data_IF_103710057347
#
_entry.id   IF_103710057347
#
_cell.length_a   1.000
_cell.length_b   1.000
_cell.length_c   1.000
_cell.angle_alpha   90.00
_cell.angle_beta   90.00
_cell.angle_gamma   90.00
#
_symmetry.space_group_name_H-M   'P 1'
#
loop_
_entity.id
_entity.type
_entity.pdbx_description
1 polymer ?
#
# COMPACT_ATOMS: atom_id res chain seq x y z
N UNK A 1 -11.60 -11.10 -5.59
CA UNK A 1 -10.45 -9.16 -6.08
C UNK A 1 -10.26 -8.48 -4.34
N UNK A 2 -9.22 -8.12 -4.17
CA UNK A 2 -8.70 -7.27 -3.25
C UNK A 2 -9.45 -7.50 -2.05
N UNK A 3 -10.74 -6.74 -1.93
CA UNK A 3 -11.96 -6.43 -0.69
C UNK A 3 -12.47 -7.58 -0.55
N UNK A 4 -12.44 -8.96 -1.35
CA UNK A 4 -12.86 -10.37 -0.83
C UNK A 4 -12.03 -10.79 0.08
N UNK A 5 -10.81 -10.58 0.01
CA UNK A 5 -9.57 -11.23 0.94
C UNK A 5 -9.78 -10.63 2.11
N UNK A 6 -10.40 -9.08 2.46
CA UNK A 6 -10.45 -8.94 3.80
C UNK A 6 -11.92 -9.24 4.51
N UNK A 7 -13.35 -9.41 3.70
CA UNK A 7 -14.08 -9.56 4.30
C UNK A 7 -14.45 -10.30 5.09
N UNK A 8 -13.55 -11.39 5.31
CA UNK A 8 -13.65 -12.51 6.88
C UNK A 8 -13.06 -12.06 8.25
N UNK A 9 -12.01 -11.00 8.13
CA UNK A 9 -11.45 -10.04 8.85
C UNK A 9 -11.90 -8.54 9.13
N UNK A 10 -11.93 -7.82 8.01
CA UNK A 10 -12.91 -6.46 8.24
C UNK A 10 -14.25 -6.58 7.83
N UNK A 11 -15.26 -5.95 8.26
CA UNK A 11 -16.84 -5.80 7.79
C UNK A 11 -16.27 -4.82 6.85
N UNK A 12 -17.37 -4.82 5.83
CA UNK A 12 -17.40 -4.02 4.39
C UNK A 12 -18.04 -2.74 4.92
N UNK A 13 -18.21 -1.99 5.97
CA UNK A 13 -18.62 -0.74 6.29
C UNK A 13 -17.45 -0.30 6.96
N UNK A 14 -16.47 -1.09 7.41
CA UNK A 14 -15.09 -0.40 7.87
C UNK A 14 -14.16 -0.48 6.82
N UNK A 15 -14.42 -0.57 5.48
CA UNK A 15 -13.76 -0.65 4.01
C UNK A 15 -13.51 0.18 3.64
N UNK A 16 -12.51 1.17 2.91
CA UNK A 16 -12.26 2.38 2.32
C UNK A 16 -11.54 2.33 0.90
N UNK A 17 -11.79 2.65 0.12
CA UNK A 17 -11.11 2.67 -1.49
C UNK A 17 -10.92 4.08 -1.33
N UNK A 18 -9.77 4.01 -1.63
CA UNK A 18 -9.11 5.30 -2.26
C UNK A 18 -8.55 5.62 -3.61
N UNK A 19 -9.09 6.71 -4.62
CA UNK A 19 -9.39 6.03 -5.97
C UNK A 19 -9.14 7.52 -6.66
N UNK A 20 -8.69 7.83 -8.28
CA UNK A 20 -9.33 8.96 -8.76
C UNK A 20 -11.21 8.88 -9.15
N UNK A 21 -11.47 9.94 -8.92
CA UNK A 21 -13.05 10.36 -9.38
C UNK A 21 -13.49 9.06 -10.65
N UNK A 22 -12.59 9.17 -11.35
CA UNK A 22 -13.14 8.39 -12.91
C UNK A 22 -13.19 6.74 -12.42
N UNK A 23 -12.63 6.24 -11.75
CA UNK A 23 -12.79 4.99 -11.56
C UNK A 23 -14.00 4.80 -10.11
N UNK A 24 -14.91 5.86 -10.09
CA UNK A 24 -15.75 5.37 -8.66
C UNK A 24 -16.87 4.49 -9.30
N UNK A 25 -17.64 5.05 -10.56
CA UNK A 25 -18.60 4.29 -10.83
C UNK A 25 -18.14 2.76 -11.12
N UNK A 26 -17.10 2.73 -11.81
CA UNK A 26 -16.89 0.90 -12.09
C UNK A 26 -16.69 -0.10 -10.70
N UNK A 27 -16.06 0.78 -9.87
CA UNK A 27 -15.91 -0.04 -8.47
C UNK A 27 -17.29 -0.34 -7.69
N UNK A 28 -18.20 1.32 -7.53
CA UNK A 28 -19.70 0.86 -7.51
C UNK A 28 -20.10 -0.18 -7.98
N UNK A 29 -20.08 -0.80 -9.61
CA UNK A 29 -20.48 -1.78 -10.05
C UNK A 29 -20.02 -2.69 -9.78
N UNK A 30 -18.75 -3.00 -9.73
CA UNK A 30 -18.09 -4.78 -9.17
C UNK A 30 -18.18 -4.71 -7.70
N UNK A 31 -18.51 -3.67 -6.86
CA UNK A 31 -18.93 -3.98 -5.07
C UNK A 31 -19.59 -3.29 -4.59
N UNK A 32 -21.26 -3.80 -5.32
CA UNK A 32 -22.53 -3.34 -5.22
C UNK A 32 -22.57 -2.88 -4.06
N UNK A 33 -22.10 -3.80 -2.46
CA UNK A 33 -22.44 -3.51 -1.31
C UNK A 33 -21.45 -2.44 -0.57
N UNK A 34 -21.06 -2.02 -1.34
CA UNK A 34 -20.22 -1.24 -0.51
C UNK A 34 -20.92 0.50 -0.88
N UNK A 35 -20.94 1.43 0.22
CA UNK A 35 -21.62 2.71 0.06
C UNK A 35 -20.78 3.88 -0.77
N UNK A 36 -21.35 4.28 -1.20
CA UNK A 36 -20.40 5.80 -2.16
C UNK A 36 -19.28 6.72 -1.24
N UNK A 37 -19.59 7.08 -0.13
CA UNK A 37 -18.98 7.65 1.20
C UNK A 37 -18.08 6.66 1.61
N UNK A 38 -17.92 5.73 1.10
CA UNK A 38 -16.50 4.37 1.23
C UNK A 38 -15.43 4.49 -0.01
N UNK A 39 -15.68 5.25 -0.96
CA UNK A 39 -14.99 5.59 -2.08
C UNK A 39 -14.61 7.04 -2.39
N UNK A 40 -13.07 6.94 -1.94
CA UNK A 40 -12.40 8.17 -1.62
C UNK A 40 -11.87 8.74 -2.85
N UNK A 41 -12.24 9.70 -3.06
CA UNK A 41 -11.59 10.21 -5.01
C UNK A 41 -10.77 11.12 -4.57
N UNK A 42 -9.60 10.82 -5.25
CA UNK A 42 -8.65 11.83 -5.05
C UNK A 42 -8.28 12.85 -6.26
N UNK A 43 -8.73 13.70 -6.38
CA UNK A 43 -8.88 14.97 -7.31
C UNK A 43 -7.22 14.97 -8.40
N UNK A 44 -6.33 14.55 -7.61
CA UNK A 44 -5.08 14.85 -8.55
C UNK A 44 -4.24 13.55 -7.91
N UNK A 45 -3.07 13.17 -8.46
CA UNK A 45 -1.93 12.21 -8.10
C UNK A 45 -0.86 12.85 -7.59
N UNK A 46 -1.06 12.56 -6.41
CA UNK A 46 0.26 13.02 -4.98
C UNK A 46 0.91 12.07 -4.65
N UNK A 47 0.72 10.88 -4.85
CA UNK A 47 1.42 9.36 -4.16
C UNK A 47 0.80 9.19 -3.47
N UNK A 48 1.22 7.96 -2.77
CA UNK A 48 1.00 7.10 -1.32
C UNK A 48 0.44 7.66 -0.11
N UNK A 49 1.65 9.02 -0.01
CA UNK A 49 1.19 9.21 1.11
C UNK A 49 -0.19 10.27 1.78
N UNK A 50 -0.14 11.63 0.80
CA UNK A 50 -1.26 12.17 0.70
C UNK A 50 -2.50 11.17 0.60
N UNK A 51 -2.00 10.07 -0.17
CA UNK A 51 -3.93 9.02 -0.60
C UNK A 51 -4.09 8.49 0.89
N UNK A 52 -2.73 7.44 1.53
CA UNK A 52 -2.90 7.53 2.92
C UNK A 52 -3.34 8.73 4.29
N UNK A 53 -3.00 9.53 4.26
CA UNK A 53 -3.10 10.48 4.74
C UNK A 53 -4.60 11.16 4.82
N UNK A 54 -5.20 11.36 3.94
CA UNK A 54 -6.88 11.06 3.59
C UNK A 54 -7.91 9.95 3.96
N UNK A 55 -7.26 9.11 3.24
CA UNK A 55 -7.95 7.73 4.39
C UNK A 55 -8.44 7.62 5.75
N UNK A 56 -6.78 8.29 5.84
CA UNK A 56 -6.30 8.19 7.79
C UNK A 56 -7.40 9.43 8.68
N UNK A 57 -7.61 10.66 8.11
CA UNK A 57 -8.05 11.67 8.16
C UNK A 57 -9.90 11.58 7.86
N UNK A 58 -9.96 10.66 7.04
CA UNK A 58 -11.47 10.72 7.12
C UNK A 58 -11.88 9.41 8.23
N UNK A 59 -10.74 8.36 8.53
CA UNK A 59 -11.70 7.94 9.26
C UNK A 59 -11.10 8.03 10.86
N UNK A 60 -10.37 8.55 11.24
CA UNK A 60 -10.35 9.91 12.37
C UNK A 60 -11.25 10.44 12.78
N UNK A 61 -12.11 11.42 11.76
CA UNK A 61 -13.34 12.07 11.45
C UNK A 61 -14.30 11.57 12.15
N UNK A 62 -14.81 10.58 11.63
CA UNK A 62 -15.72 8.99 11.67
C UNK A 62 -15.42 8.61 13.23
N UNK A 63 -14.37 8.78 13.70
CA UNK A 63 -14.00 7.68 15.02
C UNK A 63 -14.02 9.15 15.99
N UNK A 64 -13.77 10.11 15.86
CA UNK A 64 -14.22 11.58 16.62
C UNK A 64 -15.56 12.01 16.51
N UNK A 65 -16.30 11.88 15.46
CA UNK A 65 -17.96 11.61 15.50
C UNK A 65 -18.56 10.68 16.59
N UNK A 66 -18.14 9.70 16.47
CA UNK A 66 -18.64 8.85 17.49
C UNK A 66 -18.27 8.86 19.03
N UNK A 67 -16.96 9.18 18.96
CA UNK A 67 -16.47 9.18 20.36
C UNK A 67 -16.65 10.61 20.86
N UNK A 68 -17.45 11.66 20.48
CA UNK A 68 -17.60 12.58 21.19
C UNK A 68 -19.37 13.12 20.69
N UNK A 69 -20.07 12.54 19.99
CA UNK A 69 -21.43 12.38 19.54
C UNK A 69 -21.87 13.24 18.70
N UNK A 70 -21.22 13.57 17.83
CA UNK A 70 -21.24 14.70 16.67
C UNK A 70 -21.99 14.38 15.52
N UNK A 71 -23.09 15.27 15.35
CA UNK A 71 -24.00 15.03 13.99
C UNK A 71 -22.84 15.63 13.11
N UNK A 72 -23.45 15.76 11.72
CA UNK A 72 -23.04 15.55 10.78
C UNK A 72 -23.44 17.25 10.53
N UNK A 73 -24.56 17.38 10.65
CA UNK A 73 -24.73 18.98 11.23
C UNK A 73 -24.24 19.36 12.09
N UNK A 74 -23.52 19.30 12.78
CA UNK A 74 -23.08 19.84 13.64
C UNK A 74 -21.42 20.42 13.51
N UNK A 75 -21.10 18.89 12.54
CA UNK A 75 -19.54 19.56 11.90
C UNK A 75 -19.72 20.17 10.48
N UNK A 76 -20.75 20.43 10.02
CA UNK A 76 -20.92 21.21 8.75
C UNK A 76 -20.79 23.09 9.44
N UNK A 77 -21.30 22.95 10.40
CA UNK A 77 -21.74 24.28 10.91
C UNK A 77 -20.23 25.01 11.73
N UNK A 78 -19.47 23.77 11.46
CA UNK A 78 -18.14 24.20 11.59
C UNK A 78 -17.25 25.62 10.71
N UNK A 79 -17.24 26.67 11.03
CA UNK A 79 -16.62 28.20 10.37
C UNK A 79 -15.39 27.32 10.41
N UNK A 80 -14.58 26.51 9.84
CA UNK A 80 -13.28 27.09 9.53
C UNK A 80 -12.22 26.78 10.89
N UNK A 81 -11.19 26.35 11.20
CA UNK A 81 -9.92 25.89 11.91
C UNK A 81 -9.53 27.38 11.57
N UNK A 82 -9.85 28.28 12.49
CA UNK A 82 -8.99 29.36 12.36
C UNK A 82 -7.68 28.93 13.38
N UNK A 83 -6.73 29.87 13.38
CA UNK A 83 -5.66 29.73 14.41
C UNK A 83 -5.50 30.08 15.71
N UNK A 84 -6.55 30.00 15.59
CA UNK A 84 -6.80 30.70 17.25
C UNK A 84 -7.86 29.90 17.84
N UNK A 85 -7.83 28.79 17.72
CA UNK A 85 -9.18 27.92 17.98
C UNK A 85 -10.43 28.11 18.59
N UNK A 86 -10.91 29.33 18.14
CA UNK A 86 -12.31 29.76 18.27
C UNK A 86 -13.53 29.04 17.48
N UNK A 87 -14.20 28.23 18.63
CA UNK A 87 -15.56 27.70 18.09
C UNK A 87 -16.59 28.38 18.21
N UNK A 88 -17.72 28.54 17.20
CA UNK A 88 -19.31 29.46 17.81
C UNK A 88 -19.94 28.09 17.70
N UNK A 89 -19.93 27.26 18.44
CA UNK A 89 -21.17 26.29 18.85
C UNK A 89 -20.99 25.63 20.23
N UNK A 90 -21.55 25.39 21.00
CA UNK A 90 -22.14 24.26 22.26
C UNK A 90 -21.17 22.54 22.54
N UNK A 91 -20.29 22.22 21.38
CA UNK A 91 -19.85 21.21 21.18
C UNK A 91 -18.52 21.80 20.83
N UNK A 92 -17.31 21.54 21.89
CA UNK A 92 -15.95 21.77 20.81
C UNK A 92 -15.11 20.71 20.81
N UNK A 93 -14.88 20.12 20.14
CA UNK A 93 -13.90 18.96 19.40
C UNK A 93 -12.46 19.33 20.11
N UNK A 94 -12.10 18.69 20.89
CA UNK A 94 -10.71 18.52 21.37
C UNK A 94 -9.61 18.65 20.54
N UNK A 95 -8.47 19.47 21.05
CA UNK A 95 -7.11 19.85 19.80
C UNK A 95 -6.50 18.36 19.45
N UNK A 96 -6.03 18.15 18.64
CA UNK A 96 -5.55 16.96 18.20
C UNK A 96 -4.66 16.44 19.89
N UNK A 97 -3.83 17.52 20.96
CA UNK A 97 -3.24 17.03 22.02
C UNK A 97 -4.10 16.69 22.97
N UNK A 98 -5.95 17.14 22.75
CA UNK A 98 -6.75 17.08 23.80
C UNK A 98 -7.73 15.75 23.31
N UNK A 99 -6.89 14.87 22.49
CA UNK A 99 -7.74 14.00 21.80
C UNK A 99 -7.78 13.05 22.69
N UNK A 100 -8.67 12.30 23.49
CA UNK A 100 -8.24 11.16 24.42
C UNK A 100 -8.56 10.06 23.34
N UNK A 101 -7.37 9.19 23.35
CA UNK A 101 -7.03 7.86 22.67
C UNK A 101 -7.67 6.77 22.96
N UNK A 102 -7.57 7.03 24.39
CA UNK A 102 -8.08 5.69 24.71
C UNK A 102 -9.34 5.31 25.03
N UNK A 103 -10.13 5.96 24.21
CA UNK A 103 -11.78 5.88 24.03
C UNK A 103 -11.76 4.89 22.85
N UNK A 104 -12.80 3.45 23.07
CA UNK A 104 -13.10 2.47 22.51
C UNK A 104 -13.33 2.91 21.03
N UNK A 105 -13.68 3.67 20.01
CA UNK A 105 -14.24 4.26 19.50
C UNK A 105 -12.80 4.83 18.05
N UNK A 106 -11.55 5.69 19.19
CA UNK A 106 -10.81 6.05 18.36
C UNK A 106 -9.47 4.77 18.71
N UNK A 107 -9.81 3.40 19.27
CA UNK A 107 -8.77 2.24 19.41
C UNK A 107 -9.24 1.70 17.49
N UNK A 108 -9.01 2.64 16.43
CA UNK A 108 -9.24 1.97 15.26
C UNK A 108 -7.68 1.46 14.74
N UNK A 109 -7.48 -0.20 14.23
CA UNK A 109 -6.25 -0.36 13.69
C UNK A 109 -6.87 -0.55 11.90
N UNK A 110 -5.83 0.12 11.30
CA UNK A 110 -6.06 0.22 9.87
C UNK A 110 -4.85 -0.67 9.54
N UNK A 111 -5.49 -1.59 8.14
CA UNK A 111 -4.65 -2.81 7.32
C UNK A 111 -4.96 -1.14 5.94
N UNK A 112 -3.76 -1.13 5.22
CA UNK A 112 -3.43 -0.59 3.93
C UNK A 112 -3.22 -1.23 2.78
N UNK A 113 -3.28 -1.49 1.67
CA UNK A 113 -3.18 -2.55 0.86
C UNK A 113 -3.47 -2.35 -0.33
N UNK A 114 -2.68 -2.33 -1.19
CA UNK A 114 -2.75 -2.45 -3.12
C UNK A 114 -4.22 -2.71 -3.58
N UNK A 115 -4.85 -2.57 -4.37
CA UNK A 115 -5.86 -3.03 -4.97
C UNK A 115 -5.39 -3.97 -5.75
N UNK A 116 -4.19 -4.29 -6.79
CA UNK A 116 -3.75 -4.86 -7.63
C UNK A 116 -2.81 -5.93 -7.30
N UNK A 117 -2.57 -6.05 -6.29
CA UNK A 117 -1.78 -7.28 -5.73
C UNK A 117 -2.00 -8.34 -6.01
N UNK A 118 -1.47 -9.62 -6.41
CA UNK A 118 -1.51 -10.81 -6.72
C UNK A 118 -1.39 -11.23 -5.00
N UNK A 119 -1.87 -11.88 -4.54
CA UNK A 119 -1.94 -12.73 -3.15
C UNK A 119 -2.47 -14.44 -3.43
N UNK A 120 -1.48 -15.41 -3.56
CA UNK A 120 -1.88 -16.81 -4.07
C UNK A 120 -2.72 -17.96 -2.11
N UNK A 121 -1.88 -17.12 -1.83
CA UNK A 121 -2.71 -18.15 -0.03
C UNK A 121 -3.51 -17.11 0.74
N UNK A 122 -4.86 -17.39 0.35
CA UNK A 122 -5.10 -15.90 1.14
C UNK A 122 -5.23 -16.15 2.80
N UNK A 123 -5.73 -17.37 2.82
CA UNK A 123 -5.77 -18.33 4.16
C UNK A 123 -4.82 -17.48 5.03
N UNK A 124 -3.33 -17.77 5.19
CA UNK A 124 -1.79 -17.28 5.38
C UNK A 124 -2.19 -15.69 5.38
N UNK A 125 -2.43 -14.72 4.77
CA UNK A 125 -2.31 -13.79 4.26
C UNK A 125 -3.37 -12.96 5.28
N UNK A 126 -4.36 -13.65 5.63
CA UNK A 126 -5.47 -13.37 6.80
C UNK A 126 -5.21 -13.54 8.45
N UNK A 127 -4.35 -14.36 8.62
CA UNK A 127 -3.57 -14.75 9.53
C UNK A 127 -2.58 -13.95 9.96
N UNK A 128 -1.67 -13.58 8.71
CA UNK A 128 -0.94 -12.54 8.91
C UNK A 128 -1.30 -11.24 9.55
N UNK A 129 -2.62 -10.64 8.89
CA UNK A 129 -3.27 -9.24 8.94
C UNK A 129 -3.63 -9.27 10.61
N UNK A 130 -4.31 -10.43 10.78
CA UNK A 130 -5.01 -10.85 12.26
C UNK A 130 -3.57 -10.77 13.40
N UNK A 131 -2.60 -11.55 13.03
CA UNK A 131 -1.50 -11.39 13.76
C UNK A 131 -1.16 -9.58 13.88
N UNK A 132 -0.38 -9.08 12.81
CA UNK A 132 -0.21 -7.94 12.84
C UNK A 132 -1.06 -6.32 13.39
N UNK A 133 -2.56 -6.86 13.33
CA UNK A 133 -3.62 -6.22 14.02
C UNK A 133 -3.46 -6.31 15.59
N UNK A 134 -3.06 -7.56 16.15
CA UNK A 134 -2.79 -7.82 17.49
C UNK A 134 -1.77 -7.12 18.08
N UNK A 135 -0.86 -6.83 17.34
CA UNK A 135 0.45 -6.68 17.78
C UNK A 135 0.28 -4.74 17.43
N UNK A 136 -0.04 -4.46 16.61
CA UNK A 136 0.17 -2.86 16.63
C UNK A 136 -1.14 -2.29 17.76
N UNK A 137 -2.19 -3.08 18.15
CA UNK A 137 -3.28 -3.06 19.14
C UNK A 137 -1.92 -2.59 20.81
N UNK A 138 -1.55 -3.71 20.54
CA UNK A 138 -0.51 -3.54 22.10
C UNK A 138 0.37 -2.16 21.76
N UNK A 139 1.13 -1.93 20.64
CA UNK A 139 2.13 -1.32 20.73
C UNK A 139 1.71 -0.23 19.90
N UNK A 140 2.73 0.57 19.93
CA UNK A 140 2.58 2.44 19.26
C UNK A 140 4.06 2.22 17.89
N UNK A 141 2.97 0.74 17.21
CA UNK A 141 4.20 0.15 16.09
C UNK A 141 3.68 0.60 14.45
N UNK A 142 4.65 0.57 13.66
CA UNK A 142 4.00 0.60 12.39
C UNK A 142 4.76 -0.93 11.65
N UNK A 143 3.62 -1.33 11.40
CA UNK A 143 4.16 -3.32 11.13
C UNK A 143 3.66 -3.11 9.43
N UNK A 144 4.75 -3.97 8.69
CA UNK A 144 4.47 -3.88 7.25
C UNK A 144 5.00 -5.75 7.10
N UNK A 145 4.88 -6.22 6.18
CA UNK A 145 4.69 -7.38 5.52
C UNK A 145 6.15 -7.60 4.81
N UNK A 146 7.13 -8.31 5.00
CA UNK A 146 8.16 -8.63 4.30
C UNK A 146 8.40 -10.01 3.74
N UNK A 147 8.03 -9.88 2.68
CA UNK A 147 8.59 -11.07 1.21
C UNK A 147 9.78 -11.37 2.02
N UNK A 148 9.98 -12.93 1.27
CA UNK A 148 11.52 -13.56 1.00
C UNK A 148 11.85 -13.00 -0.30
N UNK A 149 13.05 -12.04 -0.51
CA UNK A 149 13.25 -12.10 -1.56
C UNK A 149 14.15 -13.71 -2.34
N UNK A 150 13.75 -13.44 -4.20
CA UNK A 150 14.04 -14.86 -4.26
C UNK A 150 14.75 -14.20 -5.82
N UNK A 151 15.32 -13.03 -6.16
CA UNK A 151 16.37 -11.99 -7.00
C UNK A 151 16.27 -10.95 -6.63
N UNK A 152 17.51 -10.48 -7.28
CA UNK A 152 17.16 -9.20 -6.59
C UNK A 152 17.07 -7.97 -7.93
N UNK A 153 15.27 -7.72 -7.10
CA UNK A 153 14.30 -6.86 -7.68
C UNK A 153 15.01 -5.49 -7.30
N UNK A 154 15.36 -4.87 -8.75
CA UNK A 154 15.03 -3.16 -8.34
C UNK A 154 13.68 -2.63 -8.28
N UNK A 155 12.58 -3.07 -8.47
CA UNK A 155 11.41 -1.98 -8.37
C UNK A 155 11.23 -2.51 -7.26
N UNK A 156 11.22 -3.19 -5.95
CA UNK A 156 10.96 -3.08 -4.71
C UNK A 156 11.83 -2.74 -3.53
N UNK A 157 10.84 -1.86 -2.78
CA UNK A 157 11.29 -1.62 -1.53
C UNK A 157 12.18 -2.86 -0.85
N UNK A 158 13.31 -2.91 -0.34
CA UNK A 158 13.89 -3.75 0.80
C UNK A 158 14.36 -3.41 2.22
N UNK A 159 13.89 -4.17 2.91
CA UNK A 159 14.10 -4.13 4.43
C UNK A 159 14.54 -5.17 5.36
N UNK A 160 15.79 -4.33 5.93
CA UNK A 160 17.10 -5.05 6.92
C UNK A 160 15.76 -5.08 8.19
N UNK A 161 16.28 -6.41 8.77
CA UNK A 161 14.91 -6.18 10.55
C UNK A 161 16.45 -6.89 10.93
N UNK A 162 16.42 -6.72 12.56
CA UNK A 162 16.58 -7.29 13.33
C UNK A 162 16.34 -8.51 14.10
N UNK A 163 17.23 -9.70 13.98
CA UNK A 163 16.86 -11.24 14.42
C UNK A 163 16.67 -10.64 16.21
N UNK A 164 17.57 -10.15 16.83
CA UNK A 164 17.11 -9.75 18.53
C UNK A 164 15.72 -8.96 18.59
N UNK A 165 15.16 -9.52 19.05
CA UNK A 165 13.89 -8.49 19.48
C UNK A 165 14.10 -7.43 20.55
N UNK A 166 14.87 -6.62 20.52
CA UNK A 166 15.43 -5.84 21.33
C UNK A 166 14.58 -4.36 20.91
N UNK A 167 13.36 -3.70 21.47
CA UNK A 167 13.30 -2.25 21.21
C UNK A 167 13.96 -1.34 21.71
N UNK A 168 14.69 -1.13 20.85
CA UNK A 168 15.84 -0.14 20.96
C UNK A 168 15.12 1.44 21.56
N UNK A 169 14.32 1.48 20.90
CA UNK A 169 13.37 2.83 21.77
C UNK A 169 13.06 2.77 23.25
N UNK A 170 12.58 1.63 23.93
CA UNK A 170 12.22 1.21 25.46
C UNK A 170 13.15 0.50 26.04
N UNK A 171 14.44 -0.53 25.12
CA UNK A 171 15.04 -1.23 26.16
C UNK A 171 14.29 -2.66 26.23
N UNK A 172 13.48 -3.00 25.91
CA UNK A 172 12.34 -3.66 26.48
C UNK A 172 12.10 -5.16 24.87
N UNK A 173 12.48 -6.25 25.24
CA UNK A 173 11.93 -7.58 24.51
C UNK A 173 10.26 -7.85 24.14
N UNK A 174 10.29 -7.47 22.78
CA UNK A 174 8.48 -7.09 22.59
C UNK A 174 8.49 -8.83 22.76
N UNK A 175 7.22 -8.82 23.27
CA UNK A 175 6.94 -10.39 23.32
C UNK A 175 6.04 -11.15 21.95
N UNK A 176 6.20 -10.14 20.94
CA UNK A 176 5.75 -10.96 19.62
C UNK A 176 6.43 -11.54 18.61
N UNK A 177 5.96 -12.75 18.96
CA UNK A 177 6.46 -14.15 18.12
C UNK A 177 6.57 -13.55 16.42
N UNK A 178 8.12 -13.79 15.74
CA UNK A 178 7.52 -13.08 14.30
C UNK A 178 7.65 -11.84 13.72
N UNK A 179 7.82 -10.94 14.69
CA UNK A 179 7.66 -9.48 14.24
C UNK A 179 8.73 -9.04 14.83
N UNK A 180 9.61 -8.34 13.64
CA UNK A 180 10.95 -7.29 14.01
C UNK A 180 11.17 -6.14 13.75
N UNK A 181 11.90 -5.62 14.90
CA UNK A 181 12.55 -4.10 14.00
C UNK A 181 13.05 -3.79 12.70
N UNK A 182 12.91 -2.68 12.57
CA UNK A 182 13.04 -2.60 10.98
C UNK A 182 14.58 -1.59 11.39
N UNK A 183 15.67 -2.18 10.56
CA UNK A 183 16.95 -1.56 10.86
C UNK A 183 17.15 -0.52 9.83
N UNK A 184 17.16 -0.52 8.43
CA UNK A 184 16.95 0.10 7.17
C UNK A 184 16.13 -0.17 6.39
N UNK A 185 15.63 1.08 5.66
CA UNK A 185 14.44 0.64 4.62
C UNK A 185 14.96 1.33 3.70
N UNK A 186 14.91 0.53 2.37
CA UNK A 186 15.47 1.24 1.41
C UNK A 186 14.32 1.16 -0.08
N UNK A 187 14.13 1.79 -0.31
CA UNK A 187 13.34 2.18 -1.45
C UNK A 187 13.91 1.71 -2.98
N UNK A 188 14.02 0.88 -3.71
CA UNK A 188 13.94 0.91 -5.18
C UNK A 188 15.63 0.87 -5.13
N UNK A 189 16.70 -0.07 -4.75
CA UNK A 189 18.16 0.02 -4.80
C UNK A 189 18.41 -0.17 -6.13
N UNK A 190 19.72 0.12 -6.66
CA UNK A 190 20.48 -0.37 -7.82
C UNK A 190 20.68 -1.47 -7.63
N UNK A 191 21.16 -2.24 -8.99
CA UNK A 191 21.48 -3.51 -9.29
C UNK A 191 22.37 -3.86 -8.71
N UNK A 192 23.09 -3.80 -7.86
CA UNK A 192 24.45 -3.83 -7.37
C UNK A 192 24.09 -3.91 -5.77
N UNK A 193 23.60 -3.40 -5.31
CA UNK A 193 23.01 -3.08 -4.24
C UNK A 193 21.69 -4.22 -4.09
N UNK A 194 20.83 -4.72 -4.49
CA UNK A 194 19.96 -4.90 -4.39
C UNK A 194 20.23 -7.04 -4.47
N UNK A 195 21.75 -7.01 -5.31
CA UNK A 195 22.62 -8.44 -5.42
C UNK A 195 23.07 -8.54 -3.95
N UNK A 196 23.68 -7.49 -3.37
CA UNK A 196 23.92 -7.62 -2.02
C UNK A 196 22.94 -8.11 -1.09
N UNK A 197 22.19 -7.09 -0.90
CA UNK A 197 20.90 -7.57 -0.14
C UNK A 197 20.38 -8.82 -0.25
N UNK A 198 19.96 -9.30 -1.65
CA UNK A 198 19.94 -10.87 -1.51
C UNK A 198 20.94 -12.02 -1.08
N UNK A 199 21.91 -11.64 -1.21
CA UNK A 199 23.23 -12.79 -0.69
C UNK A 199 23.38 -11.70 0.78
N UNK A 200 23.16 -11.45 1.11
CA UNK A 200 23.60 -11.24 3.25
C UNK A 200 21.94 -11.99 3.89
N UNK A 201 20.91 -12.32 3.06
CA UNK A 201 20.02 -13.06 3.59
C UNK A 201 19.31 -12.75 4.65
N UNK A 202 19.82 -11.15 5.06
CA UNK A 202 18.83 -10.11 6.20
C UNK A 202 18.20 -8.88 5.89
N UNK A 203 17.64 -9.31 4.65
CA UNK A 203 16.87 -8.22 3.63
C UNK A 203 15.20 -8.68 3.44
N UNK A 204 14.12 -8.32 3.25
CA UNK A 204 13.05 -8.85 3.11
C UNK A 204 12.83 -7.94 1.88
N UNK A 205 11.59 -7.85 0.94
CA UNK A 205 11.41 -7.33 0.32
C UNK A 205 9.95 -6.71 0.94
N UNK A 206 9.82 -5.12 0.87
CA UNK A 206 8.35 -4.55 0.76
C UNK A 206 7.02 -4.51 0.18
N UNK A 207 6.29 -5.51 0.80
CA UNK A 207 5.50 -5.55 -0.01
C UNK A 207 4.28 -4.64 -0.30
N UNK A 208 4.59 -3.42 0.46
CA UNK A 208 3.97 -2.28 0.57
C UNK A 208 2.49 -2.48 1.10
N UNK A 209 1.73 -3.69 1.79
CA UNK A 209 0.96 -4.06 2.81
C UNK A 209 0.95 -3.67 4.49
N UNK A 210 0.60 -2.16 4.92
CA UNK A 210 1.47 -1.54 5.83
C UNK A 210 0.02 -1.89 7.15
N UNK A 211 0.07 -2.14 8.46
CA UNK A 211 -0.65 -2.10 9.57
C UNK A 211 -0.58 -1.19 10.73
N UNK A 212 -1.24 -0.38 11.26
CA UNK A 212 -1.14 0.34 12.44
C UNK A 212 -2.27 0.91 13.06
N UNK A 213 -1.86 1.14 14.61
CA UNK A 213 -3.35 2.10 14.89
C UNK A 213 -3.50 3.55 14.52
N UNK A 214 -4.57 3.54 14.70
CA UNK A 214 -4.99 5.25 14.02
C UNK A 214 -4.08 5.96 14.86
N UNK A 215 -3.68 6.04 15.63
CA UNK A 215 -2.97 7.03 16.76
C UNK A 215 -1.55 7.01 16.05
N UNK A 216 -0.78 5.92 16.18
CA UNK A 216 0.53 5.37 15.78
C UNK A 216 0.53 6.46 14.29
N UNK A 217 -0.25 6.09 13.19
CA UNK A 217 0.15 6.51 12.16
C UNK A 217 -0.40 8.36 11.65
N UNK A 218 -1.42 8.87 12.74
CA UNK A 218 -2.08 10.05 12.90
C UNK A 218 -0.52 11.20 13.48
N UNK A 219 -0.21 10.07 14.25
CA UNK A 219 1.59 10.74 15.16
C UNK A 219 2.42 10.89 13.84
N UNK A 220 2.58 9.82 13.63
CA UNK A 220 3.50 10.15 12.67
C UNK A 220 3.60 10.63 11.30
N UNK A 221 2.43 10.84 10.44
CA UNK A 221 2.31 12.41 10.09
C UNK A 221 2.41 13.62 10.20
N UNK A 222 2.07 13.50 11.91
CA UNK A 222 2.18 14.93 12.31
C UNK A 222 3.63 15.43 12.44
N UNK A 223 4.43 14.45 12.86
CA UNK A 223 5.61 14.45 12.81
C UNK A 223 7.19 14.30 11.91
N UNK A 224 6.31 13.91 11.27
CA UNK A 224 7.37 13.26 9.77
C UNK A 224 7.09 14.00 8.47
N UNK A 225 5.26 14.26 8.64
CA UNK A 225 5.22 15.14 7.37
C UNK A 225 4.04 15.91 7.40
N UNK A 226 4.36 17.15 8.69
CA UNK A 226 3.49 18.14 8.59
C UNK A 226 2.77 18.91 7.67
N UNK A 227 3.21 18.83 6.91
CA UNK A 227 2.97 19.54 5.12
C UNK A 227 1.75 18.76 5.01
N UNK A 228 1.75 17.35 4.49
CA UNK A 228 0.42 16.37 4.24
C UNK A 228 -0.44 17.04 5.67
N UNK A 229 0.09 16.32 6.55
CA UNK A 229 -1.03 16.45 7.95
C UNK A 229 -1.75 18.04 8.55
N UNK A 230 -1.26 18.70 8.12
CA UNK A 230 -1.86 20.56 8.41
C UNK A 230 -2.88 20.46 7.47
N UNK A 231 -2.88 20.01 6.31
CA UNK A 231 -3.77 20.17 4.75
C UNK A 231 -4.66 19.82 5.37
N UNK A 232 -5.20 18.48 6.01
CA UNK A 232 -6.12 17.49 6.27
C UNK A 232 -6.90 17.85 7.46
N UNK A 233 -6.04 18.55 8.43
CA UNK A 233 -6.14 18.88 9.77
C UNK A 233 -7.86 20.54 9.25
N UNK A 234 -7.60 21.35 8.68
CA UNK A 234 -7.97 22.12 7.83
C UNK A 234 -9.21 21.93 7.76
N UNK A 235 -9.67 21.33 7.73
CA UNK A 235 -10.75 20.26 6.89
C UNK A 235 -11.60 19.01 7.98
N UNK A 236 -10.62 18.85 8.97
CA UNK A 236 -11.15 17.40 9.41
C UNK A 236 -12.56 17.05 10.39
N UNK A 237 -13.26 18.22 10.20
CA UNK A 237 -14.45 17.89 10.81
C UNK A 237 -15.34 17.36 9.32
N UNK A 238 -15.24 18.10 8.36
CA UNK A 238 -15.91 18.25 6.77
C UNK A 238 -15.77 16.80 6.46
N UNK A 239 -14.80 15.62 6.90
CA UNK A 239 -14.55 14.55 6.67
C UNK A 239 -15.78 13.64 6.97
N UNK A 240 -16.54 12.91 6.24
CA UNK A 240 -17.16 11.82 6.00
C UNK A 240 -19.40 13.05 6.33
N UNK A 241 -18.86 14.25 5.48
CA UNK A 241 -20.03 15.10 4.98
C UNK A 241 -20.38 15.14 3.92
N UNK A 242 -21.16 16.14 3.66
CA UNK A 242 -21.58 16.44 2.30
C UNK A 242 -20.55 17.49 1.97
N UNK A 243 -19.29 17.97 2.39
CA UNK A 243 -18.66 19.14 2.05
C UNK A 243 -17.25 18.60 1.73
N UNK A 244 -16.55 16.90 2.48
CA UNK A 244 -16.04 16.29 2.39
C UNK A 244 -15.58 16.15 0.68
N UNK A 245 -16.25 16.57 -0.31
CA UNK A 245 -15.46 16.54 -1.50
C UNK A 245 -15.14 17.85 -2.15
N UNK A 246 -15.89 18.59 -1.55
CA UNK A 246 -15.40 20.27 -1.74
C UNK A 246 -14.03 20.52 -1.53
N UNK A 247 -13.99 20.51 0.01
CA UNK A 247 -12.44 20.60 0.63
C UNK A 247 -11.73 19.81 0.24
N UNK A 248 -11.67 18.59 -0.48
CA UNK A 248 -10.72 17.58 -0.72
C UNK A 248 -10.28 18.10 -2.60
N UNK A 249 -11.03 18.36 -3.31
CA UNK A 249 -10.97 19.20 -4.30
C UNK A 249 -9.96 20.34 -4.65
N UNK A 250 -10.26 21.12 -3.24
CA UNK A 250 -9.59 22.26 -2.75
C UNK A 250 -8.18 22.40 -2.34
N UNK A 251 -8.06 21.20 -1.37
CA UNK A 251 -6.60 21.27 -0.75
C UNK A 251 -5.83 20.14 -1.14
N UNK A 252 -6.29 19.11 -1.84
CA UNK A 252 -5.79 17.76 -2.13
C UNK A 252 -4.55 18.38 -3.10
N UNK A 253 -4.99 18.81 -4.25
CA UNK A 253 -3.70 19.17 -5.08
C UNK A 253 -2.56 20.25 -4.42
N UNK A 254 -2.95 20.75 -3.98
CA UNK A 254 -1.83 21.72 -3.02
C UNK A 254 -0.82 20.75 -2.01
N UNK A 255 -1.16 19.49 -2.03
CA UNK A 255 -0.21 18.05 -0.90
C UNK A 255 0.96 17.89 -1.88
N UNK A 256 1.97 17.90 -1.35
CA UNK A 256 3.27 17.33 -1.84
C UNK A 256 3.33 15.78 -2.24
N UNK A 257 3.99 15.88 -3.80
CA UNK A 257 3.79 14.65 -4.04
C UNK A 257 5.17 13.65 -3.47
N UNK A 258 4.37 12.81 -2.60
CA UNK A 258 5.90 12.11 -2.01
C UNK A 258 5.12 10.37 -1.77
N UNK A 259 5.84 9.44 -1.61
CA UNK A 259 5.19 7.88 -0.73
C UNK A 259 5.59 7.92 0.34
N UNK A 260 4.50 7.29 0.60
CA UNK A 260 4.23 6.91 2.65
C UNK A 260 5.70 6.14 2.70
N UNK A 261 6.76 5.48 1.86
CA UNK A 261 7.85 4.55 2.21
C UNK A 261 9.02 5.83 2.41
N UNK A 262 9.07 6.64 1.36
CA UNK A 262 10.03 7.95 1.58
C UNK A 262 9.33 8.97 2.84
N UNK A 263 8.43 9.01 3.15
CA UNK A 263 8.02 10.38 3.92
C UNK A 263 8.12 9.41 5.20
N UNK A 264 8.12 8.41 5.32
CA UNK A 264 7.46 7.91 6.81
C UNK A 264 8.35 6.54 7.40
N UNK A 265 8.06 5.45 6.34
CA UNK A 265 9.03 4.65 6.48
C UNK A 265 10.29 4.42 6.84
N UNK A 266 11.36 5.41 6.13
CA UNK A 266 12.48 5.32 5.96
C UNK A 266 12.61 6.16 7.06
N UNK A 267 11.78 7.23 7.30
CA UNK A 267 12.08 7.86 8.86
C UNK A 267 11.91 7.47 10.40
N UNK A 268 10.67 6.75 10.61
CA UNK A 268 10.45 6.20 11.41
C UNK A 268 11.21 5.18 12.59
N UNK A 269 11.33 5.74 13.76
CA UNK A 269 11.86 4.12 14.74
C UNK A 269 11.13 3.23 15.03
N UNK A 270 10.08 3.34 14.62
CA UNK A 270 8.98 2.57 15.17
C UNK A 270 8.29 1.71 14.30
N UNK A 271 9.37 1.68 13.16
CA UNK A 271 8.60 0.45 12.21
C UNK A 271 9.39 -1.08 12.42
N UNK A 272 8.35 -1.82 12.20
CA UNK A 272 8.44 -3.42 12.19
C UNK A 272 8.29 -4.11 10.76
N UNK A 273 8.78 -4.97 10.91
CA UNK A 273 8.19 -6.26 9.59
C UNK A 273 8.11 -7.75 10.20
N UNK A 274 7.26 -8.36 9.54
CA UNK A 274 6.64 -9.69 9.58
C UNK A 274 6.53 -10.21 8.52
N UNK A 275 7.86 -11.01 8.62
CA UNK A 275 8.21 -12.03 7.28
C UNK A 275 6.99 -12.77 6.98
N UNK A 276 6.53 -12.89 5.87
CA UNK A 276 5.33 -13.75 5.85
C UNK A 276 5.24 -14.46 4.07
N UNK A 277 5.23 -15.46 4.19
CA UNK A 277 4.92 -16.11 2.84
C UNK A 277 3.11 -16.75 2.38
N UNK A 278 3.12 -15.94 1.78
CA UNK A 278 1.58 -16.18 1.14
C UNK A 278 1.78 -16.19 -0.29
N UNK A 279 2.69 -15.97 -1.17
CA UNK A 279 2.43 -15.91 -2.53
C UNK A 279 2.30 -14.58 -3.52
N UNK A 280 2.97 -13.83 -2.58
CA UNK A 280 3.02 -12.06 -3.01
C UNK A 280 3.33 -11.50 -4.07
N UNK A 281 2.61 -11.02 -5.02
CA UNK A 281 3.58 -10.26 -6.33
C UNK A 281 3.12 -9.19 -6.12
N UNK A 282 3.60 -7.51 -6.92
CA UNK A 282 2.76 -6.49 -7.47
C UNK A 282 2.43 -6.80 -8.78
N UNK A 283 2.89 -7.98 -9.59
CA UNK A 283 2.82 -7.91 -11.04
C UNK A 283 3.65 -6.95 -11.88
N UNK A 284 4.46 -5.92 -11.48
CA UNK A 284 4.93 -4.93 -12.01
C UNK A 284 6.12 -5.09 -12.80
N UNK A 285 6.89 -6.24 -12.47
CA UNK A 285 7.53 -6.57 -13.69
C UNK A 285 7.68 -8.20 -14.64
N UNK A 286 7.94 -8.54 -15.51
CA UNK A 286 8.05 -9.70 -15.93
C UNK A 286 8.47 -10.51 -15.43
N UNK A 287 9.73 -10.55 -14.44
CA UNK A 287 9.91 -11.58 -13.71
C UNK A 287 9.50 -12.02 -12.86
N UNK A 288 8.39 -11.28 -11.77
CA UNK A 288 7.14 -11.58 -11.26
C UNK A 288 6.23 -12.33 -12.09
N UNK A 289 5.87 -12.18 -13.23
CA UNK A 289 4.73 -12.20 -14.38
C UNK A 289 5.59 -13.48 -14.82
N UNK A 290 6.46 -14.09 -15.01
CA UNK A 290 6.79 -15.49 -15.10
C UNK A 290 6.95 -16.61 -13.99
N UNK A 291 7.67 -15.86 -12.77
CA UNK A 291 7.57 -16.66 -11.68
C UNK A 291 5.91 -17.44 -11.39
N UNK A 292 4.79 -16.32 -12.01
CA UNK A 292 3.81 -17.09 -11.28
C UNK A 292 2.78 -17.80 -12.19
N UNK A 293 3.13 -17.00 -13.92
CA UNK A 293 2.63 -18.04 -14.60
C UNK A 293 2.77 -19.64 -14.96
N UNK A 294 2.15 -20.02 -15.31
CA UNK A 294 2.23 -21.44 -15.73
C UNK A 294 3.32 -21.84 -16.17
N UNK A 295 3.70 -22.89 -16.30
CA UNK A 295 5.22 -23.22 -17.32
C UNK A 295 4.90 -24.44 -17.84
N UNK A 296 5.36 -24.80 -19.22
CA UNK A 296 5.44 -25.88 -19.77
C UNK A 296 7.03 -26.76 -19.25
N UNK A 297 7.12 -28.24 -19.63
CA UNK A 297 8.55 -28.61 -18.96
C UNK A 297 9.80 -28.46 -19.45
N UNK A 298 9.69 -27.18 -20.54
CA UNK A 298 10.99 -26.21 -20.51
C UNK A 298 10.89 -25.19 -20.20
N UNK A 299 10.11 -25.29 -19.09
CA UNK A 299 9.67 -23.52 -17.96
C UNK A 299 9.52 -22.40 -18.67
N UNK A 300 9.09 -22.88 -20.30
CA UNK A 300 8.34 -21.24 -21.09
C UNK A 300 7.23 -21.38 -20.59
N UNK A 301 6.70 -19.60 -20.63
CA UNK A 301 5.54 -19.56 -20.62
C UNK A 301 4.37 -18.59 -21.91
N UNK A 302 3.74 -19.12 -22.02
CA UNK A 302 2.89 -18.33 -23.01
C UNK A 302 1.53 -17.63 -22.75
N UNK A 303 1.27 -16.45 -22.84
CA UNK A 303 -0.22 -15.50 -22.37
C UNK A 303 -0.39 -15.40 -23.97
N UNK A 304 -2.05 -15.41 -23.79
CA UNK A 304 -3.05 -15.06 -24.45
C UNK A 304 -2.65 -15.72 -25.85
N UNK A 305 -1.63 -16.30 -26.59
CA UNK A 305 -1.59 -16.26 -27.82
C UNK A 305 -1.43 -18.08 -27.60
N UNK A 306 -1.11 -18.64 -29.38
CA UNK A 306 -0.50 -20.26 -29.34
C UNK A 306 0.64 -19.94 -30.38
N UNK A 307 1.40 -20.38 -28.94
CA UNK A 307 2.70 -20.42 -28.64
C UNK A 307 3.90 -21.55 -29.28
N UNK A 308 4.14 -22.67 -30.48
CA UNK A 308 5.22 -23.38 -30.51
C UNK A 308 6.42 -23.29 -29.80
N UNK A 309 7.04 -23.91 -28.90
CA UNK A 309 8.28 -23.36 -28.65
C UNK A 309 9.25 -24.76 -29.42
N UNK A 310 10.22 -24.57 -29.82
CA UNK A 310 11.75 -25.67 -30.26
C UNK A 310 12.46 -25.11 -29.98
N UNK A 311 13.70 -26.38 -29.53
CA UNK A 311 14.75 -25.92 -28.85
C UNK A 311 15.07 -24.63 -27.44
N UNK A 312 13.68 -24.09 -27.22
CA UNK A 312 13.70 -22.86 -26.32
C UNK A 312 13.54 -22.99 -25.04
N UNK A 313 13.99 -22.32 -23.98
CA UNK A 313 13.84 -23.08 -22.52
C UNK A 313 13.78 -21.33 -21.69
N UNK A 314 12.88 -21.28 -20.88
CA UNK A 314 12.62 -19.98 -19.46
C UNK A 314 12.43 -19.16 -20.46
N UNK A 315 11.21 -18.97 -21.61
CA UNK A 315 11.18 -18.08 -22.36
C UNK A 315 9.21 -17.23 -21.75
N UNK A 316 9.12 -16.10 -21.63
CA UNK A 316 8.04 -15.38 -21.74
C UNK A 316 7.10 -15.01 -23.07
N UNK A 317 6.18 -15.24 -23.81
CA UNK A 317 5.41 -14.85 -24.69
C UNK A 317 4.06 -13.97 -24.17
N UNK A 318 4.01 -12.99 -24.52
CA UNK A 318 2.44 -12.62 -24.39
C UNK A 318 2.53 -11.58 -25.51
N UNK A 319 1.64 -11.85 -26.47
CA UNK A 319 1.49 -10.80 -27.89
C UNK A 319 -0.40 -11.17 -27.35
N UNK A 320 -0.49 -10.32 -28.42
CA UNK A 320 -2.05 -9.88 -28.89
C UNK A 320 -2.70 -11.30 -29.27
N UNK A 321 -4.35 -11.25 -28.68
CA UNK A 321 -4.87 -12.99 -28.73
C UNK A 321 -4.92 -13.35 -29.91
N UNK A 322 -5.13 -14.51 -30.05
CA UNK A 322 -5.45 -15.21 -31.88
C UNK A 322 -4.07 -15.23 -32.52
N UNK A 323 -2.75 -14.75 -32.38
CA UNK A 323 -1.49 -14.89 -32.96
C UNK A 323 -1.09 -16.24 -32.25
N UNK A 324 -0.50 -16.78 -33.97
CA UNK A 324 0.39 -18.20 -33.72
C UNK A 324 1.59 -17.45 -33.89
N UNK A 325 2.75 -18.18 -33.20
CA UNK A 325 4.08 -18.00 -32.92
C UNK A 325 5.21 -19.18 -33.16
N UNK A 326 6.01 -19.49 -33.51
CA UNK A 326 6.89 -20.12 -33.47
C UNK A 326 8.36 -19.84 -33.04
N UNK A 327 8.43 -19.98 -31.95
CA UNK A 327 10.15 -19.82 -30.84
C UNK A 327 10.86 -20.68 -31.12
N UNK A 328 12.56 -20.30 -31.76
CA UNK A 328 12.81 -21.80 -31.53
C UNK A 328 14.58 -21.03 -31.37
N UNK A 329 15.00 -21.84 -31.07
CA UNK A 329 16.67 -21.81 -30.21
C UNK A 329 17.26 -20.62 -29.20
N UNK A 330 16.17 -20.01 -28.79
CA UNK A 330 16.24 -18.74 -27.86
C UNK A 330 15.84 -19.35 -26.07
N UNK A 331 16.58 -18.49 -25.17
CA UNK A 331 16.91 -18.85 -23.99
C UNK A 331 16.56 -17.76 -22.82
N UNK A 332 15.77 -18.03 -22.15
CA UNK A 332 15.75 -16.56 -21.31
C UNK A 332 15.01 -15.35 -21.79
N UNK A 333 14.29 -15.50 -23.17
CA UNK A 333 13.55 -14.10 -23.22
C UNK A 333 12.52 -13.83 -22.90
N UNK A 334 12.37 -12.28 -23.22
CA UNK A 334 10.78 -11.68 -22.87
C UNK A 334 10.59 -11.43 -24.39
N UNK A 335 9.45 -11.75 -25.08
CA UNK A 335 8.79 -11.77 -26.12
C UNK A 335 7.48 -11.23 -26.22
N UNK A 336 7.03 -9.73 -26.39
CA UNK A 336 5.95 -9.23 -26.12
C UNK A 336 5.44 -8.18 -26.88
N UNK A 337 4.14 -7.81 -27.59
CA UNK A 337 3.64 -7.46 -28.35
C UNK A 337 2.43 -6.38 -27.38
N UNK A 338 1.99 -5.32 -27.71
CA UNK A 338 1.01 -4.24 -27.74
C UNK A 338 1.80 -2.78 -28.26
N UNK A 339 0.05 -2.79 -29.06
CA UNK A 339 -0.46 -1.51 -29.73
C UNK A 339 0.31 -1.65 -31.63
N UNK A 340 0.76 -2.97 -31.64
CA UNK A 340 1.91 -3.22 -33.14
C UNK A 340 2.91 -2.97 -32.52
N UNK A 341 3.60 -2.83 -31.88
CA UNK A 341 5.25 -3.21 -31.19
C UNK A 341 5.64 -4.42 -30.82
N UNK A 342 6.72 -4.54 -30.85
CA UNK A 342 6.92 -6.03 -30.82
C UNK A 342 8.23 -5.51 -30.27
N UNK A 343 8.41 -6.14 -28.42
CA UNK A 343 9.78 -6.42 -27.58
C UNK A 343 10.07 -7.71 -28.12
N UNK A 344 11.40 -7.70 -28.29
CA UNK A 344 12.65 -9.24 -27.74
C UNK A 344 13.53 -8.80 -26.84
N UNK A 345 13.54 -9.03 -26.13
CA UNK A 345 14.91 -8.94 -25.10
C UNK A 345 14.87 -10.04 -24.06
N UNK A 346 16.31 -10.13 -23.69
CA UNK A 346 16.47 -10.73 -22.55
C UNK A 346 15.69 -10.82 -21.07
N UNK A 347 15.46 -11.40 -20.11
CA UNK A 347 14.49 -11.45 -18.99
C UNK A 347 15.77 -10.84 -18.25
N UNK A 348 17.01 -11.00 -18.03
CA UNK A 348 18.29 -10.37 -17.42
C UNK A 348 17.88 -8.70 -17.94
N UNK A 349 17.20 -8.43 -18.68
CA UNK A 349 17.81 -6.63 -19.58
C UNK A 349 16.09 -6.05 -19.05
N UNK A 350 14.84 -6.67 -18.02
CA UNK A 350 14.02 -6.48 -18.33
C UNK A 350 13.60 -5.15 -17.49
N UNK A 351 14.77 -4.70 -16.30
CA UNK A 351 14.78 -3.02 -15.97
C UNK A 351 14.92 -1.97 -16.82
N UNK A 352 15.35 -2.65 -18.34
CA UNK A 352 15.82 -1.57 -19.56
C UNK A 352 14.63 -1.30 -20.08
N UNK A 353 13.76 -1.94 -20.35
CA UNK A 353 12.52 -2.04 -21.23
C UNK A 353 11.74 -0.79 -21.29
N UNK A 354 11.99 -0.15 -20.33
CA UNK A 354 11.05 1.20 -20.53
C UNK A 354 12.31 2.65 -20.99
N UNK A 355 13.22 1.90 -20.89
CA UNK A 355 14.33 2.80 -21.52
C UNK A 355 14.21 2.84 -23.08
N UNK A 356 13.69 0.98 -23.66
CA UNK A 356 13.62 0.63 -24.47
C UNK A 356 12.25 1.16 -25.81
N UNK A 357 11.10 1.12 -24.53
CA UNK A 357 9.89 2.04 -24.91
C UNK A 357 10.03 3.09 -25.11
N UNK A 358 10.84 3.92 -24.78
CA UNK A 358 10.64 5.20 -24.55
C UNK A 358 11.67 5.85 -25.95
N UNK A 359 12.00 4.76 -26.71
CA UNK A 359 12.62 5.50 -28.12
C UNK A 359 11.88 5.21 -29.42
N UNK A 360 10.39 4.46 -29.20
CA UNK A 360 9.84 4.28 -29.93
C UNK A 360 8.79 5.53 -30.47
#
# INVERSE_FOLDING_TARGET
MTVDRFRPIVPIENMFIVTNIMYKQMIMEQIPDLKEGQILCEPARRNTAPCIAYATAHIRALCLQKAYGLTKDECMKYEGYTKEGSMKGNKTLPKYQEIDWEKPEMQANIVVAASDHLILEEEKFREAIVKAFDFVSKNKAICTLGMQPTRPETGYGYIQFVADKLDKAKGERLEAKDIYPVKTFTEKPNLEMAKVFLESGDFLWNSGIFIWNLQTISEAFRYLLPEVADRFREGELLMGTEEEEDFIEQMFPKCPSISIDYGIMEKADNVYVMPSSFGWSDLGTWGSLYELSEKDPQKNVSLHSDVHFYDATGNIVVLEPGKKVIVQGVDDMIIAEQGGALLVCKKAEEQRIKQFVSEL
#
